data_IF_705789877946
#
_entry.id   IF_705789877946
#
_cell.length_a   1.000
_cell.length_b   1.000
_cell.length_c   1.000
_cell.angle_alpha   90.00
_cell.angle_beta   90.00
_cell.angle_gamma   90.00
#
_symmetry.space_group_name_H-M   'P 1'
#
loop_
_entity.id
_entity.type
_entity.pdbx_description
1 polymer ?
#
# COMPACT_ATOMS: atom_id res chain seq x y z
N UNK A 1 38.48 28.58 9.23
CA UNK A 1 38.62 27.29 9.56
C UNK A 1 37.59 26.83 10.48
N UNK A 2 36.50 27.93 10.64
CA UNK A 2 35.15 27.57 11.26
C UNK A 2 34.33 27.34 10.51
N UNK A 3 34.10 27.74 8.80
CA UNK A 3 33.61 26.81 7.65
C UNK A 3 33.51 25.63 7.52
N UNK A 4 34.73 25.76 7.19
CA UNK A 4 35.29 24.11 7.20
C UNK A 4 34.73 23.14 7.89
N UNK A 5 35.22 23.33 9.47
CA UNK A 5 34.41 22.23 10.26
C UNK A 5 33.04 22.50 10.45
N UNK A 6 32.38 23.43 9.49
CA UNK A 6 30.70 22.93 9.55
C UNK A 6 30.34 22.50 8.33
N UNK A 7 31.06 22.37 7.18
CA UNK A 7 30.94 21.64 6.58
C UNK A 7 30.86 20.12 6.33
N UNK A 8 32.22 20.06 7.35
CA UNK A 8 32.19 18.49 7.51
C UNK A 8 31.20 18.19 8.65
N UNK A 9 30.63 18.56 9.16
CA UNK A 9 29.64 18.30 10.47
C UNK A 9 27.98 18.15 9.53
N UNK A 10 28.02 18.85 8.77
CA UNK A 10 27.00 18.82 7.68
C UNK A 10 26.81 17.46 7.01
N UNK A 11 27.91 17.37 6.36
CA UNK A 11 28.30 16.13 5.52
C UNK A 11 28.03 14.38 6.41
N UNK A 12 28.45 15.00 7.67
CA UNK A 12 28.47 13.59 8.61
C UNK A 12 26.89 13.36 8.52
N UNK A 13 26.12 14.74 8.74
CA UNK A 13 25.01 14.57 9.29
C UNK A 13 23.92 13.85 7.89
N UNK A 14 24.16 14.24 6.65
CA UNK A 14 23.71 13.58 5.76
C UNK A 14 23.80 12.62 5.26
N UNK A 15 25.02 11.86 5.44
CA UNK A 15 25.68 10.60 5.50
C UNK A 15 24.91 9.69 6.70
N UNK A 16 24.64 10.06 7.69
CA UNK A 16 24.38 9.73 9.16
C UNK A 16 22.54 9.07 8.91
N UNK A 17 21.97 10.28 8.04
CA UNK A 17 20.70 10.19 7.03
C UNK A 17 20.33 9.00 6.11
N UNK A 18 21.43 8.68 5.23
CA UNK A 18 21.07 8.20 4.09
C UNK A 18 20.95 6.25 4.87
N UNK A 19 22.10 6.36 5.94
CA UNK A 19 22.01 5.27 6.38
C UNK A 19 20.65 4.58 7.47
N UNK A 20 20.27 5.57 7.83
CA UNK A 20 18.79 5.38 8.96
C UNK A 20 17.55 5.04 7.69
N UNK A 21 17.17 3.92 6.34
CA UNK A 21 16.60 4.00 5.84
C UNK A 21 15.81 3.09 6.39
N UNK A 22 14.87 2.74 7.38
CA UNK A 22 13.91 1.80 7.77
C UNK A 22 13.49 1.31 6.69
N UNK A 23 12.99 -0.37 6.55
CA UNK A 23 12.59 -1.00 5.47
C UNK A 23 11.10 -0.34 5.45
N UNK A 24 10.47 0.38 4.55
CA UNK A 24 9.45 0.82 3.96
C UNK A 24 8.56 -0.67 4.00
N UNK A 25 7.21 -1.15 5.10
CA UNK A 25 6.80 -1.64 4.19
C UNK A 25 5.73 -1.25 3.76
N UNK A 26 5.76 -1.77 2.31
CA UNK A 26 4.41 -1.99 1.58
C UNK A 26 3.60 -2.52 1.84
N UNK A 27 2.05 -2.17 2.07
CA UNK A 27 0.77 -2.89 2.23
C UNK A 27 1.15 -3.54 0.74
N UNK A 28 0.12 -4.48 1.51
CA UNK A 28 -0.18 -5.97 -0.03
C UNK A 28 -1.14 -5.19 -0.81
N UNK A 29 -0.68 -5.14 -2.06
CA UNK A 29 -1.25 -5.28 -3.45
C UNK A 29 -2.32 -6.03 -3.92
N UNK A 30 -3.82 -5.93 -3.85
CA UNK A 30 -5.15 -6.83 -4.69
C UNK A 30 -5.70 -6.11 -5.85
N UNK A 31 -5.56 -6.94 -6.83
CA UNK A 31 -6.76 -6.69 -8.27
C UNK A 31 -7.68 -6.77 -7.81
N UNK A 32 -8.74 -5.77 -8.45
CA UNK A 32 -10.07 -6.38 -8.15
C UNK A 32 -11.29 -6.32 -9.15
N UNK A 33 -11.28 -7.51 -9.96
CA UNK A 33 -12.09 -7.21 -11.14
C UNK A 33 -13.37 -7.86 -11.34
N UNK A 34 -14.57 -7.50 -11.51
CA UNK A 34 -15.02 -5.72 -12.29
C UNK A 34 -14.81 -5.23 -11.39
N UNK A 35 -14.34 -3.97 -11.27
CA UNK A 35 -15.27 -2.77 -10.19
C UNK A 35 -15.64 -2.29 -10.07
N UNK A 36 -16.66 -2.51 -10.82
CA UNK A 36 -18.11 -2.52 -10.60
C UNK A 36 -19.38 -3.69 -11.00
N UNK A 37 -19.36 -4.44 -10.24
CA UNK A 37 -19.81 -5.91 -10.28
C UNK A 37 -21.27 -5.64 -10.25
N UNK A 38 -22.14 -6.39 -11.17
CA UNK A 38 -23.61 -6.16 -11.41
C UNK A 38 -24.28 -7.53 -10.71
N UNK A 39 -25.22 -7.11 -9.82
CA UNK A 39 -25.91 -8.84 -9.04
C UNK A 39 -27.36 -8.58 -10.35
N UNK A 40 -27.38 -9.60 -11.42
CA UNK A 40 -28.46 -9.42 -12.26
C UNK A 40 -29.73 -10.01 -11.69
N UNK A 41 -30.85 -9.59 -12.47
CA UNK A 41 -32.20 -9.89 -11.69
C UNK A 41 -32.39 -11.31 -11.73
N UNK A 42 -31.71 -12.12 -12.46
CA UNK A 42 -31.93 -14.15 -12.86
C UNK A 42 -31.01 -14.54 -12.21
N UNK A 43 -29.99 -13.39 -11.48
CA UNK A 43 -28.40 -14.04 -10.95
C UNK A 43 -28.86 -14.52 -9.37
N UNK A 44 -28.72 -15.38 -8.89
CA UNK A 44 -28.31 -15.38 -6.93
C UNK A 44 -26.97 -14.97 -7.01
N UNK A 45 -25.78 -14.93 -7.67
CA UNK A 45 -24.85 -14.59 -7.16
C UNK A 45 -23.78 -13.48 -8.61
N UNK A 46 -23.03 -12.89 -8.09
CA UNK A 46 -22.24 -12.28 -8.78
C UNK A 46 -20.24 -12.64 -8.24
N UNK A 47 -19.95 -12.77 -9.55
CA UNK A 47 -18.03 -13.13 -9.18
C UNK A 47 -17.94 -11.96 -8.62
N UNK A 48 -16.29 -11.93 -8.44
CA UNK A 48 -15.48 -11.10 -8.26
C UNK A 48 -14.18 -11.96 -7.96
N UNK A 49 -13.08 -11.67 -8.22
CA UNK A 49 -11.47 -11.80 -8.70
C UNK A 49 -11.37 -10.93 -7.72
N UNK A 50 -10.25 -11.75 -6.71
CA UNK A 50 -9.20 -10.70 -6.05
C UNK A 50 -7.69 -11.63 -6.32
N UNK A 51 -7.13 -10.83 -6.40
CA UNK A 51 -5.86 -11.23 -7.10
C UNK A 51 -4.97 -10.57 -6.39
N UNK A 52 -3.85 -11.40 -6.09
CA UNK A 52 -3.29 -11.13 -4.92
C UNK A 52 -1.51 -10.81 -5.76
N UNK A 53 -1.30 -9.62 -6.22
CA UNK A 53 -0.16 -8.44 -6.97
C UNK A 53 0.94 -9.02 -6.38
N UNK A 54 1.40 -9.49 -4.80
CA UNK A 54 2.69 -9.62 -4.09
C UNK A 54 3.06 -11.16 -4.31
N UNK A 55 5.14 -11.29 -3.82
CA UNK A 55 5.19 -12.40 -3.99
C UNK A 55 4.78 -13.34 -2.78
N UNK A 56 4.49 -13.02 -1.64
CA UNK A 56 4.25 -13.18 -0.85
C UNK A 56 2.67 -13.33 0.12
N UNK A 57 2.17 -14.71 0.75
CA UNK A 57 0.35 -14.66 0.85
C UNK A 57 0.37 -13.57 1.45
N UNK A 58 -1.18 -13.24 1.29
CA UNK A 58 -1.67 -12.24 2.46
C UNK A 58 -3.21 -12.64 2.66
N UNK A 59 -3.59 -12.22 3.83
CA UNK A 59 -4.84 -12.79 4.48
C UNK A 59 -5.78 -11.61 3.99
N UNK A 60 -7.11 -11.76 3.29
CA UNK A 60 -7.89 -11.29 3.33
C UNK A 60 -9.14 -10.97 3.77
N UNK A 61 -9.80 -9.75 4.38
CA UNK A 61 -10.77 -9.70 5.01
C UNK A 61 -11.80 -9.04 3.97
N UNK A 62 -12.96 -9.69 3.46
CA UNK A 62 -13.81 -9.24 2.68
C UNK A 62 -15.57 -9.30 3.92
N UNK A 63 -16.01 -7.70 3.41
CA UNK A 63 -16.90 -7.53 3.84
C UNK A 63 -18.05 -6.82 2.79
N UNK A 64 -19.15 -6.66 3.28
CA UNK A 64 -19.91 -6.16 1.93
C UNK A 64 -21.05 -5.29 2.93
N UNK A 65 -21.03 -3.77 2.95
CA UNK A 65 -22.19 -3.03 4.16
C UNK A 65 -23.26 -2.49 2.66
N UNK A 66 -24.34 -2.28 3.55
CA UNK A 66 -25.26 -1.35 2.70
C UNK A 66 -24.63 -0.11 2.70
N UNK A 67 -24.78 0.60 1.58
CA UNK A 67 -23.90 1.72 1.34
C UNK A 67 -25.67 2.55 2.05
N UNK A 68 -24.94 3.89 2.32
CA UNK A 68 -26.02 5.02 3.12
C UNK A 68 -25.52 6.07 2.44
N UNK A 69 -26.43 7.24 1.87
CA UNK A 69 -25.98 8.21 1.65
C UNK A 69 -27.26 9.47 2.40
N UNK A 70 -26.48 10.47 3.46
CA UNK A 70 -27.30 11.32 4.32
C UNK A 70 -26.80 12.89 3.27
#
# INVERSE_FOLDING_TARGET
>A
MVTLLRKTCALGFLAALIVHQAPAFAASSVTIWPVNPVLARDSEASALWLENNDRKPVLLQIRVFRWTQA
#
